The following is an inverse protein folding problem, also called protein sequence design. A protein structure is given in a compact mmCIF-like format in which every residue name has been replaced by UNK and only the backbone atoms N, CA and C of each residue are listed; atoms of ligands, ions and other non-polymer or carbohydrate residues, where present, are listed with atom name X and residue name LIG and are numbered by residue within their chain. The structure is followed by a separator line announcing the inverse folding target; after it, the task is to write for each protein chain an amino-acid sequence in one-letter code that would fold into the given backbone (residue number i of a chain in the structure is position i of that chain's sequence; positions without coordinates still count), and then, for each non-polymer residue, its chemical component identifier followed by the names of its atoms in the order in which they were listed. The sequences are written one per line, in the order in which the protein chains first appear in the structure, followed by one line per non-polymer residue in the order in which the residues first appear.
data_IF_803195281485
#
_entry.id   IF_803195281485
#
_cell.length_a   1.000
_cell.length_b   1.000
_cell.length_c   1.000
_cell.angle_alpha   90.00
_cell.angle_beta   90.00
_cell.angle_gamma   90.00
#
_symmetry.space_group_name_H-M   'P 1'
#
loop_
_entity.id
_entity.type
_entity.pdbx_description
1 polymer ?
#
# COMPACT_ATOMS: atom_id res chain seq x y z
N UNK A 1 -1.25 -3.38 -10.56
CA UNK A 1 -0.66 -2.18 -10.65
C UNK A 1 0.32 -2.30 -8.97
N UNK A 2 1.18 -1.74 -9.43
CA UNK A 2 2.45 -1.42 -8.56
C UNK A 2 2.09 -0.23 -8.49
N UNK A 3 2.02 0.61 -7.19
CA UNK A 3 2.74 2.11 -6.77
C UNK A 3 3.35 2.14 -5.50
N UNK A 4 4.30 2.50 -5.98
CA UNK A 4 5.91 3.04 -4.98
C UNK A 4 5.55 4.45 -4.89
N UNK A 5 5.61 5.01 -3.54
CA UNK A 5 6.17 6.45 -2.76
C UNK A 5 6.77 6.22 -2.02
N UNK A 6 7.71 7.17 -2.44
CA UNK A 6 8.75 7.79 -1.18
C UNK A 6 7.16 8.16 -0.28
N UNK A 7 7.64 7.23 0.91
CA UNK A 7 6.88 7.77 2.19
C UNK A 7 8.20 8.12 3.53
N UNK A 8 8.14 9.54 3.67
CA UNK A 8 9.48 10.00 4.40
C UNK A 8 9.22 9.57 6.13
N UNK A 9 7.65 9.16 6.51
CA UNK A 9 7.66 8.94 7.65
C UNK A 9 5.74 8.17 7.30
N UNK A 10 6.77 7.20 8.89
CA UNK A 10 5.64 6.11 9.03
C UNK A 10 4.44 6.59 9.88
N UNK A 11 4.15 7.85 9.71
CA UNK A 11 2.47 8.27 9.86
C UNK A 11 1.30 8.40 9.71
N UNK A 12 0.05 8.35 10.39
CA UNK A 12 -1.24 7.77 10.18
C UNK A 12 -1.73 8.86 9.07
N UNK A 13 -0.97 10.15 9.06
CA UNK A 13 -1.72 11.00 7.89
C UNK A 13 -0.51 10.62 6.61
N UNK A 14 0.33 9.89 6.32
CA UNK A 14 1.10 9.73 5.03
C UNK A 14 0.40 8.00 4.56
N UNK A 15 -0.25 7.09 5.88
CA UNK A 15 -1.00 6.41 4.93
C UNK A 15 -2.67 6.97 4.90
N UNK A 16 -3.05 8.24 4.88
CA UNK A 16 -4.44 8.78 4.67
C UNK A 16 -3.90 9.37 3.31
N UNK A 17 -3.10 9.85 3.21
CA UNK A 17 -2.52 10.39 1.83
C UNK A 17 -2.25 9.40 0.93
N UNK A 18 -1.61 8.73 1.39
CA UNK A 18 -1.31 7.59 -0.18
C UNK A 18 -2.77 6.74 -0.30
N UNK A 19 -3.68 6.54 0.24
CA UNK A 19 -4.82 5.90 0.12
C UNK A 19 -5.57 7.06 -0.59
N UNK A 20 -5.86 8.03 -0.25
CA UNK A 20 -6.47 9.42 -0.96
C UNK A 20 -5.91 9.44 -2.43
N UNK A 21 -4.62 9.28 -2.88
CA UNK A 21 -3.97 9.62 -3.81
C UNK A 21 -4.33 8.27 -4.88
N UNK A 22 -4.37 6.53 -3.93
CA UNK A 22 -4.67 5.57 -4.87
C UNK A 22 -6.18 5.86 -5.35
N UNK A 23 -7.16 6.31 -4.16
CA UNK A 23 -8.51 6.45 -4.60
C UNK A 23 -8.79 7.17 -6.15
N UNK A 24 -7.48 8.09 -6.06
CA UNK A 24 -8.02 8.73 -6.91
C UNK A 24 -7.43 8.64 -8.40
N UNK A 25 -6.62 7.71 -8.62
CA UNK A 25 -5.31 7.30 -9.48
C UNK A 25 -5.94 5.77 -10.06
N UNK A 26 -6.62 4.83 -9.45
CA UNK A 26 -7.24 3.56 -9.49
C UNK A 26 -8.25 3.62 -10.64
N UNK A 27 -8.10 2.85 -11.80
CA UNK A 27 -8.73 2.58 -12.91
C UNK A 27 -10.04 1.87 -12.34
N UNK A 28 -10.03 1.37 -11.24
CA UNK A 28 -11.20 0.43 -10.17
C UNK A 28 -11.55 0.88 -9.59
N UNK A 29 -12.55 0.49 -8.91
CA UNK A 29 -12.84 0.67 -7.26
C UNK A 29 -12.71 -0.40 -6.67
N UNK A 30 -11.74 0.18 -5.24
CA UNK A 30 -11.03 -0.33 -4.31
C UNK A 30 -12.24 -0.73 -3.35
N UNK A 31 -12.68 -2.19 -3.15
CA UNK A 31 -13.19 -2.99 -2.51
C UNK A 31 -12.73 -3.29 -1.09
N UNK A 32 -11.41 -3.33 -0.90
CA UNK A 32 -10.92 -4.23 0.35
C UNK A 32 -10.04 -3.19 0.46
N UNK A 33 -9.01 -3.17 1.27
CA UNK A 33 -7.44 -2.96 1.74
C UNK A 33 -7.24 -3.74 3.06
N UNK A 34 -6.35 -5.03 2.55
CA UNK A 34 -5.54 -5.36 3.93
C UNK A 34 -4.21 -4.70 4.48
N UNK A 35 -4.34 -4.67 5.31
CA UNK A 35 -2.81 -3.93 5.61
C UNK A 35 -2.00 -4.99 7.60
N UNK A 36 -1.01 -4.86 7.61
CA UNK A 36 -0.44 -5.54 8.98
C UNK A 36 -1.04 -4.54 10.27
N UNK A 37 -0.98 -5.12 11.40
CA UNK A 37 -1.26 -4.42 12.82
C UNK A 37 -0.60 -3.47 13.03
N UNK A 38 0.59 -2.36 12.07
CA UNK A 38 0.98 -1.33 12.47
C UNK A 38 0.42 -0.41 13.05
N UNK A 39 0.77 0.53 14.41
CA UNK A 39 -0.15 1.52 14.71
C UNK A 39 -0.10 2.79 13.84
N UNK A 40 0.26 2.90 12.39
CA UNK A 40 -0.17 3.69 11.41
C UNK A 40 -1.69 3.35 10.73
N UNK A 41 -2.31 2.18 10.94
CA UNK A 41 -2.96 1.13 10.21
C UNK A 41 -4.04 1.30 11.03
N UNK A 42 -4.06 0.84 12.06
CA UNK A 42 -5.22 0.47 13.47
C UNK A 42 -4.83 0.69 14.51
N UNK A 43 -5.52 0.74 15.53
CA UNK A 43 -5.45 1.17 16.79
C UNK A 43 -5.79 0.29 17.63
N UNK A 44 -5.18 -1.34 17.00
CA UNK A 44 -5.69 -2.70 17.85
C UNK A 44 -5.07 -2.88 19.20
N UNK A 45 -3.39 -2.80 18.72
CA UNK A 45 -2.95 -2.60 20.30
C UNK A 45 -2.99 -1.67 21.21
N UNK A 46 -2.95 -1.21 20.34
CA UNK A 46 -2.79 0.94 21.08
C UNK A 46 -3.95 1.51 22.12
N UNK A 47 -4.98 1.04 21.27
CA UNK A 47 -6.72 1.85 21.66
C UNK A 47 -7.62 0.58 21.70
N UNK A 48 -7.82 -0.28 20.56
CA UNK A 48 -9.09 -1.00 20.86
C UNK A 48 -8.98 -1.96 21.63
N UNK A 49 -7.34 -2.70 22.34
CA UNK A 49 -7.51 -3.66 23.47
C UNK A 49 -7.04 -3.08 24.91
N UNK A 50 -7.35 -1.52 24.66
CA UNK A 50 -7.16 -0.91 26.07
C UNK A 50 -8.19 0.29 25.86
N UNK A 51 -9.16 0.18 25.33
CA UNK A 51 -10.07 0.88 25.26
C UNK A 51 -10.84 0.93 26.71
N UNK A 52 -11.30 1.97 27.42
CA UNK A 52 -12.26 2.07 28.67
C UNK A 52 -13.68 2.02 28.42
N UNK A 53 -14.42 1.78 27.23
CA UNK A 53 -15.53 1.41 26.30
C UNK A 53 -14.99 0.18 25.15
N UNK A 54 -14.93 -0.94 25.40
CA UNK A 54 -14.55 -2.07 24.35
C UNK A 54 -15.55 -2.42 23.47
N UNK A 55 -16.73 -1.72 23.65
CA UNK A 55 -17.95 -2.24 22.94
C UNK A 55 -17.70 -0.82 21.79
N UNK A 56 -17.40 0.27 22.00
CA UNK A 56 -17.04 1.28 21.22
C UNK A 56 -15.75 1.66 21.39
N UNK A 57 -14.89 0.83 20.20
CA UNK A 57 -13.43 1.73 20.70
C UNK A 57 -13.42 2.48 19.54
N UNK A 58 -12.58 3.69 19.34
CA UNK A 58 -12.37 5.08 19.10
C UNK A 58 -11.74 4.59 17.86
N UNK A 59 -12.11 4.44 16.58
CA UNK A 59 -11.81 3.95 15.27
C UNK A 59 -10.53 4.75 14.81
N UNK A 60 -9.90 3.98 13.99
CA UNK A 60 -8.49 4.53 13.72
C UNK A 60 -8.64 4.95 12.48
N UNK A 61 -7.68 6.56 11.94
CA UNK A 61 -8.49 7.68 11.16
C UNK A 61 -8.71 6.92 9.53
N UNK A 62 -7.51 5.61 9.60
CA UNK A 62 -7.69 4.54 8.63
C UNK A 62 -9.03 4.05 8.20
N UNK A 63 -9.47 3.42 9.14
CA UNK A 63 -10.42 2.78 9.42
C UNK A 63 -12.08 3.80 9.08
N UNK A 64 -11.87 5.31 9.38
CA UNK A 64 -12.70 6.26 8.83
C UNK A 64 -13.12 6.57 7.50
N UNK A 65 -11.68 6.99 6.95
CA UNK A 65 -11.50 6.99 5.26
C UNK A 65 -12.12 5.50 4.72
N UNK A 66 -11.55 4.63 4.96
CA UNK A 66 -12.35 3.23 4.46
C UNK A 66 -13.56 3.35 4.16
N UNK A 67 -14.60 3.31 5.68
CA UNK A 67 -15.55 3.50 5.84
C UNK A 67 -16.63 4.69 4.72
N UNK A 68 -15.78 5.98 5.17
CA UNK A 68 -16.49 7.09 3.72
C UNK A 68 -16.38 6.60 2.52
N UNK A 69 -15.52 5.57 2.26
CA UNK A 69 -14.87 5.13 0.56
C UNK A 69 -16.21 4.04 0.14
N UNK A 70 -16.51 3.40 1.73
CA UNK A 70 -17.10 1.99 1.18
C UNK A 70 -16.49 1.04 0.65
N UNK A 71 -15.15 0.83 1.30
CA UNK A 71 -13.64 0.47 1.49
C UNK A 71 -13.62 -0.92 2.89
N UNK A 72 -13.62 -2.04 2.34
CA UNK A 72 -13.47 -3.18 3.47
C UNK A 72 -11.73 -2.98 4.12
N UNK A 73 -11.89 -2.62 5.24
CA UNK A 73 -10.60 -2.03 5.57
C UNK A 73 -10.07 -3.85 7.15
N UNK A 74 -9.09 -4.25 6.72
CA UNK A 74 -8.79 -5.28 7.37
C UNK A 74 -7.53 -6.07 7.35
N UNK A 75 -7.12 -6.56 8.54
CA UNK A 75 -5.89 -6.64 8.94
C UNK A 75 -5.69 -7.95 8.87
N UNK A 76 -4.34 -8.47 8.66
CA UNK A 76 -3.38 -9.84 8.90
C UNK A 76 -3.65 -10.42 10.26
N UNK A 77 -4.19 -11.73 10.24
CA UNK A 77 -4.21 -12.07 11.72
C UNK A 77 -3.23 -12.14 12.64
N UNK A 78 -3.18 -11.79 14.03
CA UNK A 78 -2.15 -11.73 14.77
C UNK A 78 -1.11 -13.32 14.70
N UNK A 79 0.32 -12.95 14.42
CA UNK A 79 1.27 -13.86 14.80
C UNK A 79 1.24 -14.53 13.15
N UNK A 80 0.73 -13.86 12.54
CA UNK A 80 0.83 -14.66 10.93
C UNK A 80 1.32 -13.85 9.93
N UNK A 81 2.88 -13.32 9.69
CA UNK A 81 3.23 -12.22 9.10
C UNK A 81 3.60 -12.88 7.51
N UNK A 82 3.21 -14.24 6.95
CA UNK A 82 3.45 -14.80 6.44
C UNK A 82 2.33 -14.44 5.27
N UNK A 83 1.17 -13.67 5.91
CA UNK A 83 0.05 -13.08 5.23
C UNK A 83 0.27 -12.34 4.42
N UNK A 84 1.50 -11.46 4.48
CA UNK A 84 1.59 -9.76 4.18
C UNK A 84 2.82 -10.28 2.69
N UNK A 85 3.89 -11.39 2.87
CA UNK A 85 4.76 -11.82 1.77
C UNK A 85 4.47 -11.42 0.67
N UNK A 86 3.41 -11.10 -0.02
CA UNK A 86 3.26 -10.69 -1.69
C UNK A 86 4.16 -9.29 -1.18
N UNK A 87 3.56 -8.46 -0.35
CA UNK A 87 3.85 -6.84 0.05
C UNK A 87 5.16 -6.64 0.29
N UNK A 88 6.04 -8.13 1.56
CA UNK A 88 7.67 -8.36 1.51
C UNK A 88 8.43 -8.69 0.40
N UNK A 89 7.93 -8.95 -0.63
CA UNK A 89 8.42 -9.86 -1.74
C UNK A 89 8.42 -8.22 -2.82
N UNK A 90 7.29 -7.92 -3.37
CA UNK A 90 7.45 -6.24 -3.70
C UNK A 90 8.15 -5.43 -2.99
N UNK A 91 8.70 -5.22 -1.91
CA UNK A 91 9.31 -4.27 -1.10
C UNK A 91 10.93 -4.99 -1.49
N UNK A 92 11.39 -6.13 -1.52
CA UNK A 92 12.46 -6.97 -1.85
C UNK A 92 12.77 -6.06 -3.05
N UNK A 93 11.69 -6.69 -3.65
CA UNK A 93 11.68 -6.16 -5.39
C UNK A 93 12.81 -4.76 -5.73
N UNK A 94 11.80 -3.68 -4.78
CA UNK A 94 11.92 -2.42 -5.10
C UNK A 94 13.67 -1.96 -4.84
N UNK A 95 14.09 -2.91 -3.51
CA UNK A 95 15.29 -2.56 -2.68
C UNK A 95 16.45 -3.12 -3.57
N UNK A 96 16.33 -4.59 -4.56
CA UNK A 96 17.49 -4.82 -5.21
C UNK A 96 17.69 -3.98 -6.56
N UNK A 97 16.53 -3.65 -6.76
CA UNK A 97 16.04 -3.27 -8.11
C UNK A 97 16.18 -2.40 -8.71
N UNK A 98 15.72 -0.92 -7.48
CA UNK A 98 15.54 0.68 -7.53
C UNK A 98 16.41 0.93 -6.32
N UNK A 99 16.45 0.43 -5.53
CA UNK A 99 16.90 1.31 -4.45
C UNK A 99 18.84 1.38 -4.20
N UNK A 100 18.99 0.12 -4.63
CA UNK A 100 20.69 -0.29 -4.31
C UNK A 100 20.87 -0.03 -5.41
N UNK A 101 20.23 0.16 -6.58
CA UNK A 101 21.03 0.10 -8.50
C UNK A 101 20.81 2.06 -8.39
N UNK A 102 20.31 2.71 -7.67
CA UNK A 102 20.19 3.92 -7.70
C UNK A 102 21.19 5.11 -6.42
N UNK A 103 21.42 6.05 -7.14
CA UNK A 103 22.08 7.09 -6.09
C UNK A 103 21.40 8.48 -6.26
N UNK A 104 20.70 8.38 -5.29
CA UNK A 104 19.60 10.46 -4.96
C UNK A 104 20.82 11.13 -4.77
N UNK A 105 20.53 12.02 -5.49
CA UNK A 105 21.80 13.81 -5.26
C UNK A 105 20.37 14.96 -4.36
N UNK A 106 19.40 14.68 -4.58
CA UNK A 106 17.98 14.97 -4.17
C UNK A 106 17.04 14.71 -3.44
N UNK A 107 15.60 14.93 -2.88
CA UNK A 107 14.64 14.17 -2.77
C UNK A 107 13.75 14.93 -4.13
N UNK A 108 14.31 16.10 -4.77
CA UNK A 108 13.48 15.95 -6.55
C UNK A 108 14.07 14.81 -7.01
N UNK A 109 14.93 14.67 -7.17
CA UNK A 109 15.96 13.20 -7.59
C UNK A 109 15.05 11.75 -7.65
N UNK A 110 15.33 11.59 -6.32
CA UNK A 110 14.31 10.48 -5.98
C UNK A 110 12.69 10.27 -6.61
N UNK A 111 12.32 11.28 -6.54
CA UNK A 111 10.89 11.43 -6.58
C UNK A 111 10.46 11.50 -8.43
N UNK A 112 11.94 11.58 -8.73
CA UNK A 112 11.80 11.49 -10.30
C UNK A 112 12.10 9.71 -10.81
N UNK A 113 12.75 9.55 -10.69
CA UNK A 113 13.06 8.13 -10.28
C UNK A 113 12.56 7.15 -10.07
N UNK A 114 11.20 6.98 -8.59
CA UNK A 114 10.37 6.43 -8.79
C UNK A 114 9.70 6.36 -9.06
N UNK A 115 8.78 7.46 -10.31
CA UNK A 115 7.92 7.47 -10.99
C UNK A 115 8.66 7.01 -12.15
N UNK A 116 9.98 6.69 -12.49
CA UNK A 116 10.30 5.91 -13.44
C UNK A 116 10.26 4.55 -13.46
N UNK A 117 10.72 4.09 -11.97
CA UNK A 117 10.55 3.21 -12.13
C UNK A 117 9.38 2.23 -12.02
N UNK A 118 8.37 3.11 -11.31
CA UNK A 118 6.63 2.64 -11.36
C UNK A 118 6.45 2.94 -12.64
N UNK A 119 6.66 3.50 -13.72
CA UNK A 119 6.42 3.00 -15.03
C UNK A 119 7.27 1.67 -15.59
N UNK A 120 8.27 1.86 -15.35
CA UNK A 120 9.06 0.22 -15.89
C UNK A 120 8.46 -0.89 -15.28
N UNK A 121 8.43 -1.08 -13.96
CA UNK A 121 7.69 -2.01 -13.30
C UNK A 121 6.50 -2.60 -13.53
N UNK A 122 5.39 -1.56 -13.62
CA UNK A 122 4.39 -1.69 -14.61
C UNK A 122 4.02 -2.42 -15.58
N UNK A 123 5.39 -2.36 -16.73
CA UNK A 123 5.61 -2.68 -18.03
C UNK A 123 6.44 -3.77 -18.07
N UNK A 124 6.96 -4.12 -17.30
CA UNK A 124 8.12 -5.73 -17.11
C UNK A 124 6.91 -6.48 -17.05
N UNK A 125 7.32 -7.72 -17.46
CA UNK A 125 6.75 -9.28 -17.72
C UNK A 125 6.66 -9.85 -16.07
N UNK A 126 5.85 -10.44 -15.64
CA UNK A 126 5.50 -11.22 -14.46
C UNK A 126 5.04 -12.96 -14.75
N UNK A 127 6.48 -13.65 -14.54
CA UNK A 127 5.52 -14.86 -14.27
C UNK A 127 4.50 -15.11 -13.66
N UNK A 128 3.98 -14.32 -12.77
CA UNK A 128 2.92 -14.78 -11.80
C UNK A 128 1.50 -14.00 -12.63
N UNK A 129 1.92 -13.90 -13.30
CA UNK A 129 0.73 -13.04 -14.55
C UNK A 129 0.93 -13.41 -15.94
N UNK A 130 0.86 -14.85 -15.66
CA UNK A 130 1.26 -15.62 -17.02
C UNK A 130 1.80 -14.48 -18.62
N UNK A 131 3.32 -14.17 -17.85
CA UNK A 131 3.93 -13.43 -18.72
C UNK A 131 3.27 -11.91 -19.20
N UNK A 132 2.27 -11.60 -18.99
CA UNK A 132 1.76 -10.34 -18.75
C UNK A 132 2.23 -9.05 -18.05
N UNK A 133 2.15 -8.10 -18.30
CA UNK A 133 2.19 -7.04 -17.68
C UNK A 133 1.57 -6.60 -16.45
N UNK A 134 1.33 -5.81 -15.41
CA UNK A 134 0.83 -4.85 -14.17
C UNK A 134 -0.43 -4.42 -15.48
N UNK A 135 0.61 -3.89 -16.33
CA UNK A 135 -0.88 -2.36 -16.96
C UNK A 135 -1.52 -3.51 -18.28
N UNK A 136 -0.90 -4.15 -18.53
CA UNK A 136 -1.74 -5.69 -19.02
C UNK A 136 -2.76 -6.13 -18.33
N UNK A 137 -2.66 -6.25 -17.79
CA UNK A 137 -3.82 -7.30 -16.83
C UNK A 137 -4.53 -5.81 -16.28
N UNK A 138 -4.33 -4.63 -15.95
CA UNK A 138 -5.29 -3.63 -15.82
C UNK A 138 -6.11 -3.47 -16.80
N UNK A 139 -5.98 -3.85 -18.40
CA UNK A 139 -6.11 -3.06 -19.17
C UNK A 139 -7.72 -4.25 -19.19
N UNK A 140 -7.63 -5.84 -19.14
CA UNK A 140 -8.17 -6.96 -19.07
C UNK A 140 -8.97 -6.77 -18.12
N UNK A 141 -9.20 -6.35 -17.31
CA UNK A 141 -9.90 -5.73 -15.73
C UNK A 141 -10.91 -5.04 -15.91
N UNK A 142 -10.45 -3.54 -16.98
CA UNK A 142 -11.18 -2.45 -16.88
C UNK A 142 -11.97 -2.34 -18.00
N UNK A 143 -12.13 -3.58 -18.66
CA UNK A 143 -12.71 -3.93 -20.44
C UNK A 143 -14.01 -4.20 -20.00
#
# INVERSE_FOLDING_TARGET
MEILKNIYNYSNSDSIDFLKGLIRIAPFRIRAIKTDNGSNFTNRYTGYSKSSDPLNPRLHILDILCQRYNILHYLIDPGKPAQNGKVERSHRTDQEMFYERNRFKTLKDLEIKIRMWNEEYNNLEHCGLNGKTPNEMLKLLTN
#
